data_IF_746430621151
#
_entry.id   IF_746430621151
#
_cell.length_a   1.000
_cell.length_b   1.000
_cell.length_c   1.000
_cell.angle_alpha   90.00
_cell.angle_beta   90.00
_cell.angle_gamma   90.00
#
_symmetry.space_group_name_H-M   'P 1'
#
loop_
_entity.id
_entity.type
_entity.pdbx_description
1 polymer ?
#
# COMPACT_ATOMS: atom_id res chain seq x y z
N UNK A 1 -1.44 -20.78 10.69
CA UNK A 1 0.02 -19.35 10.41
C UNK A 1 0.93 -19.90 8.90
N UNK A 2 1.39 -20.99 8.53
CA UNK A 2 2.06 -21.46 7.45
C UNK A 2 1.33 -21.32 6.68
N UNK A 3 0.48 -22.09 6.94
CA UNK A 3 -0.67 -22.14 5.78
C UNK A 3 -1.17 -20.78 5.12
N UNK A 4 -1.93 -19.93 6.67
CA UNK A 4 -2.24 -18.75 6.15
C UNK A 4 -1.59 -17.76 5.04
N UNK A 5 -0.39 -17.64 5.53
CA UNK A 5 0.56 -17.13 5.00
C UNK A 5 0.83 -17.53 3.13
N UNK A 6 0.93 -18.84 3.36
CA UNK A 6 1.04 -19.36 1.55
C UNK A 6 -0.49 -19.33 0.98
N UNK A 7 -1.41 -18.97 1.35
CA UNK A 7 -2.57 -18.83 1.29
C UNK A 7 -2.90 -17.33 0.51
N UNK A 8 -2.10 -16.61 1.69
CA UNK A 8 -2.52 -15.11 1.19
C UNK A 8 -1.75 -15.20 -0.12
N UNK A 9 -0.14 -15.65 -0.40
CA UNK A 9 0.68 -15.32 -1.56
C UNK A 9 0.29 -16.02 -2.64
N UNK A 10 -0.51 -17.46 -2.98
CA UNK A 10 -0.88 -17.80 -3.31
C UNK A 10 -2.18 -17.52 -4.44
N UNK A 11 -2.89 -16.23 -3.33
CA UNK A 11 -3.91 -15.28 -3.66
C UNK A 11 -3.19 -14.00 -4.61
N UNK A 12 -2.08 -13.69 -3.98
CA UNK A 12 -1.26 -12.59 -4.99
C UNK A 12 -0.95 -13.23 -6.12
N UNK A 13 0.21 -13.86 -6.21
CA UNK A 13 0.26 -14.71 -7.19
C UNK A 13 -0.69 -14.72 -8.42
N UNK A 14 -1.80 -15.48 -7.99
CA UNK A 14 -2.75 -15.55 -9.03
C UNK A 14 -3.61 -14.51 -9.73
N UNK A 15 -3.41 -13.46 -8.13
CA UNK A 15 -4.19 -12.27 -8.88
C UNK A 15 -2.91 -11.37 -9.99
N UNK A 16 -1.80 -11.63 -9.75
CA UNK A 16 -0.95 -11.06 -10.86
C UNK A 16 -1.07 -11.46 -11.77
N UNK A 17 -1.23 -13.08 -11.76
CA UNK A 17 -1.01 -14.34 -13.32
C UNK A 17 -2.56 -13.36 -14.19
N UNK A 18 -4.10 -13.62 -13.50
CA UNK A 18 -5.09 -12.69 -13.86
C UNK A 18 -5.02 -11.18 -14.51
N UNK A 19 -4.44 -10.67 -13.46
CA UNK A 19 -4.42 -9.39 -14.05
C UNK A 19 -2.99 -9.01 -15.50
N UNK A 20 -2.21 -9.63 -15.60
CA UNK A 20 -1.40 -9.64 -16.89
C UNK A 20 -2.40 -9.93 -17.79
N UNK A 21 -3.05 -11.63 -18.33
CA UNK A 21 -3.41 -11.65 -18.76
C UNK A 21 -4.81 -10.76 -19.44
N UNK A 22 -5.33 -10.12 -18.46
CA UNK A 22 -6.45 -9.06 -18.70
C UNK A 22 -6.22 -7.98 -18.93
N UNK A 23 -4.90 -7.60 -18.60
CA UNK A 23 -4.43 -5.94 -18.40
C UNK A 23 -4.15 -5.60 -20.58
N UNK A 24 -4.20 -6.15 -21.12
CA UNK A 24 -4.36 -5.76 -22.51
C UNK A 24 -6.27 -5.47 -23.01
N UNK A 25 -6.77 -4.57 -22.03
CA UNK A 25 -8.36 -4.56 -22.45
C UNK A 25 -8.21 -3.06 -21.73
N UNK A 26 -8.41 -1.72 -22.16
CA UNK A 26 -8.32 -0.94 -21.35
C UNK A 26 -9.58 -0.69 -21.14
N UNK A 27 -10.82 -1.31 -21.48
CA UNK A 27 -11.91 -0.75 -20.33
C UNK A 27 -12.41 -1.63 -19.10
N UNK A 28 -11.68 -2.34 -19.50
CA UNK A 28 -11.17 -3.22 -18.21
C UNK A 28 -10.73 -2.91 -17.09
N UNK A 29 -9.84 -2.18 -17.42
CA UNK A 29 -8.21 -1.74 -16.90
C UNK A 29 -9.15 0.25 -15.87
N UNK A 30 -9.96 0.03 -16.54
CA UNK A 30 -10.82 1.59 -16.20
C UNK A 30 -11.64 1.20 -15.16
N UNK A 31 -12.47 0.31 -15.49
CA UNK A 31 -13.08 -0.50 -14.59
C UNK A 31 -12.16 -0.77 -13.24
N UNK A 32 -11.55 -1.57 -12.94
CA UNK A 32 -11.00 -1.80 -11.81
C UNK A 32 -10.43 -0.67 -11.30
N UNK A 33 -9.77 0.11 -12.03
CA UNK A 33 -9.36 1.34 -11.31
C UNK A 33 -10.07 2.46 -10.19
N UNK A 34 -11.21 2.46 -10.83
CA UNK A 34 -12.71 2.82 -10.43
C UNK A 34 -12.84 2.05 -9.13
N UNK A 35 -12.93 0.80 -9.28
CA UNK A 35 -12.86 -0.41 -8.37
C UNK A 35 -12.00 -0.66 -7.03
N UNK A 36 -11.11 -0.22 -7.09
CA UNK A 36 -9.88 -0.30 -6.66
C UNK A 36 -9.81 0.93 -5.62
N UNK A 37 -10.21 2.18 -6.20
CA UNK A 37 -10.28 3.40 -5.61
C UNK A 37 -11.70 3.93 -4.92
N UNK A 38 -12.66 2.59 -5.22
CA UNK A 38 -13.91 2.60 -4.09
C UNK A 38 -13.35 1.47 -2.97
N UNK A 39 -12.77 0.73 -3.13
CA UNK A 39 -12.03 0.12 -2.14
C UNK A 39 -11.23 0.51 -1.25
N UNK A 40 -10.48 1.37 -1.88
CA UNK A 40 -9.58 2.04 -0.96
C UNK A 40 -10.28 3.34 0.00
N UNK A 41 -11.47 3.78 -0.72
CA UNK A 41 -12.05 4.53 0.35
C UNK A 41 -13.21 3.59 1.66
N UNK A 42 -13.51 2.54 1.22
CA UNK A 42 -14.12 1.67 1.83
C UNK A 42 -13.21 1.30 3.03
N UNK A 43 -12.07 0.92 2.47
CA UNK A 43 -11.07 0.22 3.50
C UNK A 43 -10.72 1.26 4.19
N UNK A 44 -9.84 2.55 3.75
CA UNK A 44 -10.19 3.62 4.71
C UNK A 44 -11.44 4.00 6.06
N UNK A 45 -12.20 3.89 5.53
CA UNK A 45 -13.44 4.13 6.33
C UNK A 45 -13.36 2.98 7.49
N UNK A 46 -13.43 1.49 6.81
CA UNK A 46 -13.17 0.53 7.89
C UNK A 46 -12.36 0.91 9.16
N UNK A 47 -11.35 0.80 8.72
CA UNK A 47 -9.70 1.84 9.48
C UNK A 47 -10.20 2.47 10.54
N UNK A 48 -10.97 3.36 9.93
CA UNK A 48 -11.13 4.81 10.79
C UNK A 48 -12.04 4.04 11.88
N UNK A 49 -12.78 3.13 11.93
CA UNK A 49 -14.11 2.69 12.48
C UNK A 49 -13.30 1.56 13.51
N UNK A 50 -12.32 0.61 12.76
CA UNK A 50 -11.55 -0.03 13.60
C UNK A 50 -10.71 0.59 14.26
N UNK A 51 -9.99 1.63 14.00
CA UNK A 51 -9.07 2.41 14.97
C UNK A 51 -9.97 3.26 16.09
N UNK A 52 -10.88 3.54 15.35
CA UNK A 52 -11.56 4.75 16.50
C UNK A 52 -12.65 4.03 17.60
N UNK A 53 -12.64 2.74 17.51
CA UNK A 53 -13.36 2.22 18.34
C UNK A 53 -12.48 1.38 19.40
N UNK A 54 -11.46 1.49 19.14
CA UNK A 54 -10.32 0.56 20.18
C UNK A 54 -9.74 1.87 20.96
N UNK A 55 -10.69 1.40 22.51
CA UNK A 55 -9.43 2.54 23.20
C UNK A 55 -8.65 2.61 23.60
N UNK A 56 -8.07 1.32 23.49
CA UNK A 56 -6.37 0.93 23.27
C UNK A 56 -5.57 2.03 22.63
N UNK A 57 -6.52 2.05 21.29
CA UNK A 57 -5.33 2.87 20.03
C UNK A 57 -5.71 4.15 20.42
N UNK A 58 -6.77 4.70 20.77
CA UNK A 58 -7.05 6.11 21.11
C UNK A 58 -6.45 6.59 22.53
N UNK A 59 -6.61 5.76 23.37
CA UNK A 59 -5.52 6.43 24.59
C UNK A 59 -4.22 6.50 23.98
N UNK A 60 -3.82 5.83 23.24
CA UNK A 60 -2.65 5.80 23.03
C UNK A 60 -2.30 6.58 21.47
N UNK A 61 -3.21 7.22 21.08
CA UNK A 61 -3.23 7.97 19.62
C UNK A 61 -1.89 9.34 19.22
N UNK A 62 -1.43 9.79 20.89
CA UNK A 62 -0.31 10.47 20.63
C UNK A 62 0.84 9.49 20.36
N UNK A 63 1.09 8.78 21.07
CA UNK A 63 1.94 7.77 21.01
C UNK A 63 2.16 6.80 19.42
N UNK A 64 1.19 6.73 19.25
CA UNK A 64 1.35 5.81 18.04
C UNK A 64 1.23 6.78 17.06
N UNK A 65 0.99 7.90 16.66
CA UNK A 65 0.49 9.16 15.80
C UNK A 65 2.27 9.69 15.90
N UNK A 66 2.77 10.02 16.64
CA UNK A 66 4.19 9.91 16.46
C UNK A 66 4.93 9.24 15.78
N UNK A 67 4.95 8.09 16.51
CA UNK A 67 5.65 6.83 15.72
C UNK A 67 5.18 6.75 14.36
N UNK A 68 4.03 6.71 13.95
CA UNK A 68 3.69 6.73 12.70
C UNK A 68 4.22 8.01 11.43
N UNK A 69 4.24 9.25 12.27
CA UNK A 69 4.63 10.40 11.88
C UNK A 69 6.28 9.72 11.44
N UNK A 70 6.95 9.99 12.74
CA UNK A 70 8.19 9.63 12.04
C UNK A 70 9.06 8.66 11.10
N UNK A 71 7.95 7.49 11.73
CA UNK A 71 8.13 6.37 10.15
C UNK A 71 7.49 6.98 9.06
N UNK A 72 7.15 7.20 8.76
CA UNK A 72 6.25 7.66 7.37
C UNK A 72 7.14 9.16 6.98
N UNK A 73 7.70 9.93 7.59
CA UNK A 73 8.59 10.87 7.49
C UNK A 73 10.13 9.98 6.97
N UNK A 74 10.44 9.28 7.94
CA UNK A 74 11.86 8.36 7.68
C UNK A 74 11.44 7.62 6.65
N UNK A 75 10.60 6.83 5.89
CA UNK A 75 10.36 6.16 4.79
C UNK A 75 9.90 6.56 3.43
N UNK A 76 9.55 7.51 3.53
CA UNK A 76 9.55 8.94 2.27
C UNK A 76 11.01 9.28 2.12
N UNK A 77 11.45 9.84 3.28
CA UNK A 77 12.80 10.66 2.87
C UNK A 77 13.72 9.39 2.60
N UNK A 78 14.12 7.90 3.42
CA UNK A 78 14.41 7.18 2.71
C UNK A 78 14.09 6.94 1.21
N UNK A 79 13.05 6.60 0.53
CA UNK A 79 12.53 6.15 -0.67
C UNK A 79 12.90 7.57 -1.75
N UNK A 80 13.03 8.55 -1.61
CA UNK A 80 13.01 9.53 -2.20
C UNK A 80 14.81 9.75 -2.33
N UNK A 81 15.84 9.62 -0.90
CA UNK A 81 17.14 9.35 -1.54
C UNK A 81 18.06 8.86 -2.38
N UNK A 82 17.12 7.26 -2.45
CA UNK A 82 17.27 5.91 -3.08
C UNK A 82 16.69 6.41 -4.40
N UNK A 83 16.05 6.91 -4.57
CA UNK A 83 15.20 6.90 -6.01
C UNK A 83 16.30 7.93 -6.61
N UNK A 84 16.53 9.33 -5.77
CA UNK A 84 17.65 10.28 -6.24
C UNK A 84 19.04 9.71 -6.90
N UNK A 85 19.65 8.73 -5.90
CA UNK A 85 20.67 8.30 -6.10
C UNK A 85 20.78 7.01 -7.09
N UNK A 86 19.63 6.45 -7.68
CA UNK A 86 19.32 5.31 -8.64
C UNK A 86 19.71 6.86 -9.82
N UNK A 87 18.73 7.69 -9.79
CA UNK A 87 18.64 8.46 -10.84
C UNK A 87 20.37 9.04 -11.07
N UNK A 88 21.02 9.39 -10.06
CA UNK A 88 22.29 10.34 -10.44
C UNK A 88 23.30 9.12 -10.61
N UNK A 89 23.03 7.88 -10.52
CA UNK A 89 24.07 6.52 -10.96
C UNK A 89 23.65 6.24 -12.19
N UNK A 90 22.49 5.86 -12.46
CA UNK A 90 22.09 5.64 -13.71
C UNK A 90 21.43 6.21 -14.93
N UNK A 91 20.54 7.41 -14.81
CA UNK A 91 20.04 8.54 -15.27
C UNK A 91 21.23 9.88 -15.47
N UNK A 92 22.29 10.04 -14.68
CA UNK A 92 23.09 10.78 -14.59
C UNK A 92 24.07 10.83 -16.05
N UNK A 93 23.85 10.62 -17.15
CA UNK A 93 24.85 10.52 -18.32
C UNK A 93 25.79 11.40 -18.11
N UNK A 94 26.89 11.43 -17.95
CA UNK A 94 28.28 12.08 -18.20
C UNK A 94 28.31 12.84 -18.94
#
# INVERSE_FOLDING_TARGET
MLTDIIIVLAIMVLGIGIGLIIGNRAKIIKIVGVLTSFSIFLLLFLLGIGVGTNNKIINNLDSIGIQALVLSLGAILGSLICAYLTYNLFFKKK
#
